data_IF_941720399177
#
_entry.id   IF_941720399177
#
_cell.length_a   1.000
_cell.length_b   1.000
_cell.length_c   1.000
_cell.angle_alpha   90.00
_cell.angle_beta   90.00
_cell.angle_gamma   90.00
#
_symmetry.space_group_name_H-M   'P 1'
#
loop_
_entity.id
_entity.type
_entity.pdbx_description
1 polymer ?
#
# COMPACT_ATOMS: atom_id res chain seq x y z
N UNK A 1 22.58 11.77 4.53
CA UNK A 1 21.98 12.66 4.91
C UNK A 1 22.33 14.01 4.91
N UNK A 2 21.78 14.89 3.93
CA UNK A 2 22.21 16.36 3.73
C UNK A 2 21.85 17.45 5.36
N UNK A 3 22.47 18.62 4.87
CA UNK A 3 22.17 19.14 6.17
C UNK A 3 20.79 19.91 6.18
N UNK A 4 19.78 20.35 5.37
CA UNK A 4 18.79 20.62 5.69
C UNK A 4 17.79 19.37 6.56
N UNK A 5 17.97 18.44 5.75
CA UNK A 5 17.47 16.82 6.15
C UNK A 5 17.88 16.58 7.65
N UNK A 6 18.88 16.90 8.29
CA UNK A 6 19.32 16.59 9.72
C UNK A 6 18.18 17.92 10.41
N UNK A 7 18.13 19.11 10.13
CA UNK A 7 17.45 20.05 10.46
C UNK A 7 16.21 19.67 10.58
N UNK A 8 15.42 19.21 9.82
CA UNK A 8 14.04 18.92 9.69
C UNK A 8 14.01 18.11 10.66
N UNK A 9 14.94 16.71 10.97
CA UNK A 9 14.79 15.72 11.61
C UNK A 9 15.13 16.08 13.92
N UNK A 10 15.84 16.99 13.22
CA UNK A 10 16.41 18.06 14.62
C UNK A 10 15.07 18.23 15.58
N UNK A 11 14.23 19.32 14.37
CA UNK A 11 13.30 20.32 15.00
C UNK A 11 12.08 19.45 15.18
N UNK A 12 11.88 18.06 14.53
CA UNK A 12 11.20 16.98 14.65
C UNK A 12 10.85 16.69 16.07
N UNK A 13 12.69 16.02 16.17
CA UNK A 13 12.83 15.29 17.67
C UNK A 13 12.93 16.16 18.93
N UNK A 14 13.02 17.44 18.62
CA UNK A 14 12.85 18.64 19.85
C UNK A 14 11.51 18.90 19.86
N UNK A 15 10.94 18.84 19.16
CA UNK A 15 9.16 18.98 19.61
C UNK A 15 8.56 17.61 20.89
N UNK A 16 9.17 16.19 20.31
CA UNK A 16 8.98 15.41 21.17
C UNK A 16 10.25 15.21 22.59
N UNK A 17 10.87 15.92 22.53
CA UNK A 17 11.76 16.10 23.72
C UNK A 17 12.23 17.40 23.39
N UNK A 18 12.01 18.63 24.19
CA UNK A 18 12.49 19.45 24.10
C UNK A 18 13.63 19.71 24.90
N UNK A 19 13.76 19.02 26.15
CA UNK A 19 15.06 19.24 26.85
C UNK A 19 16.37 18.61 25.96
N UNK A 20 15.85 18.02 25.11
CA UNK A 20 17.42 18.34 23.67
C UNK A 20 17.24 19.15 22.86
N UNK A 21 18.69 20.49 23.28
CA UNK A 21 18.80 21.02 22.14
C UNK A 21 18.89 20.84 20.93
N UNK A 22 18.24 21.51 19.49
CA UNK A 22 18.34 21.58 18.28
C UNK A 22 19.94 21.86 18.17
N UNK A 23 20.71 21.89 18.93
CA UNK A 23 22.68 22.08 18.29
C UNK A 23 22.83 20.76 19.13
N UNK A 24 22.67 19.90 19.89
CA UNK A 24 22.86 18.55 20.46
C UNK A 24 22.36 17.38 19.69
N UNK A 25 21.09 17.56 18.76
CA UNK A 25 20.64 16.90 17.92
C UNK A 25 21.34 16.92 16.76
N UNK A 26 21.85 18.43 16.44
CA UNK A 26 22.40 18.69 14.57
C UNK A 26 24.17 17.87 15.34
N UNK A 27 24.67 17.83 16.34
CA UNK A 27 25.68 17.49 16.46
C UNK A 27 25.44 15.97 16.45
N UNK A 28 24.73 15.49 16.98
CA UNK A 28 24.53 13.94 16.65
C UNK A 28 24.09 13.65 16.01
N UNK A 29 23.46 13.82 14.64
CA UNK A 29 23.03 14.35 13.69
C UNK A 29 24.44 14.37 11.97
N UNK A 30 25.21 14.45 12.82
CA UNK A 30 26.62 15.33 11.64
C UNK A 30 27.53 14.40 12.04
N UNK A 31 27.57 13.43 13.17
CA UNK A 31 28.50 12.56 13.41
C UNK A 31 28.82 11.38 11.95
N UNK A 32 29.62 11.04 11.45
CA UNK A 32 30.03 10.00 10.61
C UNK A 32 29.27 8.95 10.71
N UNK A 33 28.74 8.49 12.00
CA UNK A 33 27.49 7.00 11.82
C UNK A 33 26.25 7.03 11.42
N UNK A 34 26.35 8.77 11.38
CA UNK A 34 24.45 8.84 10.97
C UNK A 34 24.70 9.49 9.95
N UNK A 35 25.75 10.09 9.85
CA UNK A 35 25.51 11.09 7.87
C UNK A 35 25.33 9.98 7.00
N UNK A 36 26.00 8.42 6.99
CA UNK A 36 25.97 7.75 6.02
C UNK A 36 24.97 7.05 6.27
N UNK A 37 23.84 7.10 6.92
CA UNK A 37 22.41 6.65 7.79
C UNK A 37 21.57 6.71 6.39
N UNK A 38 20.44 6.09 5.83
CA UNK A 38 19.33 7.01 5.34
C UNK A 38 18.04 7.68 5.83
N UNK A 39 17.71 8.88 5.65
CA UNK A 39 17.34 9.58 6.08
C UNK A 39 16.09 9.06 6.78
N UNK A 40 15.39 8.32 6.61
CA UNK A 40 14.26 7.63 6.75
C UNK A 40 14.74 7.09 8.42
N UNK A 41 15.90 5.90 8.28
CA UNK A 41 16.51 5.25 9.34
C UNK A 41 17.28 6.00 10.74
N UNK A 42 17.46 7.51 10.02
CA UNK A 42 17.97 8.13 11.08
C UNK A 42 16.55 8.65 11.52
N UNK A 43 15.31 9.27 11.30
CA UNK A 43 14.27 9.40 11.75
C UNK A 43 13.86 8.72 12.62
N UNK A 44 13.22 7.23 12.13
CA UNK A 44 12.48 6.54 12.81
C UNK A 44 13.65 6.31 13.68
N UNK A 45 15.05 5.69 14.14
CA UNK A 45 15.54 5.00 15.28
C UNK A 45 15.82 6.65 16.26
N UNK A 46 16.15 7.99 15.77
CA UNK A 46 16.36 9.06 16.62
C UNK A 46 15.03 9.33 17.14
N UNK A 47 13.70 9.15 16.81
CA UNK A 47 12.33 8.95 17.24
C UNK A 47 12.06 8.16 18.12
N UNK A 48 12.52 6.30 17.84
CA UNK A 48 11.99 5.99 18.87
C UNK A 48 13.04 6.04 20.14
N UNK A 49 14.67 6.46 19.69
CA UNK A 49 15.36 6.34 20.93
C UNK A 49 14.47 8.06 21.73
N UNK A 50 14.28 8.76 21.58
CA UNK A 50 13.36 9.73 21.93
C UNK A 50 11.82 9.71 22.69
N UNK A 51 11.00 8.50 22.45
CA UNK A 51 10.00 8.12 23.08
C UNK A 51 10.75 7.26 24.55
N UNK A 52 12.21 6.65 24.46
CA UNK A 52 12.39 5.63 25.16
C UNK A 52 12.39 6.86 27.02
N UNK A 53 11.77 6.52 27.31
CA UNK A 53 12.23 7.06 29.24
C UNK A 53 13.27 6.77 30.20
N UNK A 54 14.02 6.13 29.57
CA UNK A 54 15.68 6.08 30.03
C UNK A 54 16.62 6.26 29.37
N UNK A 55 16.65 6.69 28.20
CA UNK A 55 17.18 7.51 27.51
C UNK A 55 17.45 9.17 27.77
N UNK A 56 18.30 9.36 28.45
CA UNK A 56 18.78 10.87 28.70
C UNK A 56 19.28 11.61 27.86
N UNK A 57 19.84 11.50 26.87
CA UNK A 57 20.43 11.82 25.72
C UNK A 57 20.82 11.28 24.68
N UNK A 58 20.64 12.53 23.38
CA UNK A 58 20.48 12.30 22.28
C UNK A 58 21.75 10.94 21.37
N UNK A 59 22.64 11.46 22.38
CA UNK A 59 23.85 10.47 21.79
C UNK A 59 23.76 8.64 22.12
N UNK A 60 22.58 8.34 22.87
CA UNK A 60 22.72 7.25 23.25
C UNK A 60 22.39 6.22 21.57
N UNK A 61 21.56 6.88 20.72
CA UNK A 61 20.98 6.91 19.48
C UNK A 61 22.59 5.61 18.72
N UNK A 62 23.59 6.13 19.06
CA UNK A 62 24.60 5.52 18.08
C UNK A 62 24.99 3.79 18.78
N UNK A 63 24.67 4.16 20.39
CA UNK A 63 24.21 2.19 20.79
C UNK A 63 23.24 1.86 20.09
N UNK A 64 23.89 0.19 19.87
CA UNK A 64 23.37 -0.20 19.32
C UNK A 64 21.58 -1.15 20.70
N UNK A 65 20.92 -0.08 20.38
CA UNK A 65 19.11 -0.33 21.39
C UNK A 65 18.47 -0.40 20.15
N UNK A 66 17.07 -1.10 20.98
CA UNK A 66 15.98 -1.27 20.62
C UNK A 66 15.41 -0.29 19.30
N UNK A 67 15.72 0.79 19.59
CA UNK A 67 15.43 2.21 18.40
C UNK A 67 16.14 1.36 17.17
N UNK A 68 17.15 0.87 17.11
CA UNK A 68 17.47 0.21 15.70
C UNK A 68 16.61 -1.19 15.05
N UNK A 69 15.77 -1.69 16.18
CA UNK A 69 14.62 -2.64 15.45
C UNK A 69 13.45 -2.05 15.08
N UNK A 70 13.38 -1.06 15.79
CA UNK A 70 11.93 -0.20 14.95
C UNK A 70 12.35 0.15 13.21
N UNK A 71 13.46 0.45 12.67
CA UNK A 71 13.88 0.78 11.94
C UNK A 71 14.01 -0.14 10.90
N UNK A 72 14.19 -1.68 11.32
CA UNK A 72 14.04 -2.72 10.59
C UNK A 72 12.72 -3.27 10.12
N UNK A 73 11.57 -2.78 11.51
CA UNK A 73 10.09 -3.27 11.23
C UNK A 73 9.90 -2.16 10.28
N UNK A 74 9.62 -0.88 10.17
CA UNK A 74 9.70 0.03 9.11
C UNK A 74 9.90 -0.15 7.92
N UNK A 75 11.39 -0.80 7.28
CA UNK A 75 11.66 -1.25 6.30
C UNK A 75 11.20 -2.77 6.32
N UNK A 76 10.22 -3.37 5.92
CA UNK A 76 10.07 -4.81 5.97
C UNK A 76 10.65 -4.85 4.70
N UNK A 77 12.07 -5.77 4.78
CA UNK A 77 12.89 -6.43 3.52
C UNK A 77 11.36 -7.34 3.03
N UNK A 78 11.00 -6.61 1.33
CA UNK A 78 9.56 -7.43 1.23
C UNK A 78 10.17 -9.19 1.36
N UNK A 79 8.67 -9.28 1.31
CA UNK A 79 8.21 -11.16 1.76
C UNK A 79 9.40 -12.07 1.07
N UNK A 80 10.40 -12.30 2.26
CA UNK A 80 11.36 -13.42 1.85
C UNK A 80 10.80 -14.93 1.62
N UNK A 81 10.52 -14.62 0.42
CA UNK A 81 9.83 -15.91 -0.39
C UNK A 81 10.88 -16.91 0.02
N UNK A 82 10.95 -17.70 1.09
CA UNK A 82 11.42 -18.66 1.17
C UNK A 82 12.09 -19.30 0.05
N UNK A 83 13.39 -19.31 -0.67
CA UNK A 83 14.06 -20.13 -1.65
C UNK A 83 13.50 -21.59 -1.51
N UNK A 84 12.63 -22.14 -2.55
CA UNK A 84 12.35 -23.79 -1.59
C UNK A 84 13.39 -24.37 -2.58
N UNK A 85 13.39 -25.14 -1.09
CA UNK A 85 14.16 -26.43 -0.99
C UNK A 85 13.80 -27.63 -1.55
N UNK A 86 14.28 -28.35 -2.98
CA UNK A 86 13.32 -29.23 -3.33
C UNK A 86 13.13 -30.25 -2.67
N UNK A 87 12.12 -30.69 -1.98
CA UNK A 87 11.44 -31.53 -1.01
C UNK A 87 11.12 -31.03 0.14
N UNK A 88 11.24 -29.25 0.27
CA UNK A 88 10.72 -29.02 1.75
C UNK A 88 9.26 -27.99 0.80
N UNK A 89 8.26 -28.26 1.92
CA UNK A 89 6.97 -27.37 2.23
C UNK A 89 7.40 -25.39 1.91
N UNK A 90 7.08 -24.65 1.29
CA UNK A 90 7.27 -23.92 0.99
C UNK A 90 6.64 -22.47 1.70
N UNK A 91 5.43 -23.07 2.50
CA UNK A 91 4.45 -22.52 3.40
C UNK A 91 5.39 -22.55 4.70
N UNK A 92 5.34 -24.00 5.35
CA UNK A 92 6.05 -23.99 7.03
C UNK A 92 7.31 -24.78 6.91
N UNK A 93 8.03 -25.16 5.41
CA UNK A 93 9.41 -25.21 5.45
C UNK A 93 9.58 -26.65 6.34
N UNK A 94 8.81 -27.55 6.27
CA UNK A 94 9.22 -29.32 6.72
C UNK A 94 9.09 -29.67 5.46
N UNK A 95 10.07 -30.95 6.02
CA UNK A 95 10.51 -32.03 4.83
C UNK A 95 9.18 -32.90 3.97
N UNK A 96 9.20 -33.03 3.17
CA UNK A 96 7.96 -33.75 2.47
C UNK A 96 7.44 -35.04 3.14
N UNK A 97 8.55 -35.75 3.31
CA UNK A 97 8.67 -36.97 3.65
C UNK A 97 7.65 -37.04 5.96
N UNK A 98 7.76 -36.09 6.07
CA UNK A 98 7.41 -35.38 7.70
C UNK A 98 6.35 -34.66 7.30
N UNK A 99 5.76 -34.48 6.49
CA UNK A 99 4.48 -34.13 6.46
C UNK A 99 3.93 -34.93 6.34
N UNK A 100 2.76 -35.06 7.27
CA UNK A 100 1.72 -36.32 7.58
C UNK A 100 0.54 -36.47 6.08
N UNK A 101 0.03 -37.40 6.11
CA UNK A 101 -0.03 -37.86 4.90
C UNK A 101 -1.08 -36.62 3.84
N UNK A 102 -0.77 -36.31 2.52
CA UNK A 102 -1.77 -35.76 2.22
C UNK A 102 -3.53 -35.68 2.37
N UNK A 103 -4.44 -35.17 3.74
CA UNK A 103 -5.77 -35.65 3.88
C UNK A 103 -5.98 -34.08 2.95
N UNK A 104 -7.08 -35.07 2.27
CA UNK A 104 -8.19 -34.45 1.32
C UNK A 104 -8.34 -32.51 1.39
N UNK A 105 -7.65 -32.01 2.12
CA UNK A 105 -7.42 -30.38 2.64
C UNK A 105 -5.56 -29.92 2.77
N UNK A 106 -4.96 -30.98 2.10
CA UNK A 106 -3.41 -31.20 2.77
C UNK A 106 -2.62 -30.17 3.03
N UNK A 107 -2.17 -30.63 4.34
CA UNK A 107 -1.35 -29.27 4.92
C UNK A 107 -1.64 -27.70 4.83
N UNK A 108 -1.87 -27.20 5.47
CA UNK A 108 -1.75 -25.65 6.42
C UNK A 108 -3.18 -25.11 5.77
N UNK A 109 -3.79 -25.15 6.57
CA UNK A 109 -5.13 -24.59 6.54
C UNK A 109 -5.22 -23.12 6.60
N UNK A 110 -4.39 -22.52 4.97
CA UNK A 110 -5.20 -20.99 5.09
C UNK A 110 -6.57 -20.86 4.72
N UNK A 111 -7.52 -21.01 5.79
CA UNK A 111 -9.01 -20.77 5.34
C UNK A 111 -9.29 -19.76 4.47
N UNK A 112 -9.37 -20.22 3.29
CA UNK A 112 -9.31 -19.43 2.14
C UNK A 112 -10.93 -18.57 2.36
N UNK A 113 -11.00 -16.83 2.79
CA UNK A 113 -12.25 -16.31 2.76
C UNK A 113 -13.24 -16.12 1.32
N UNK A 114 -12.38 -16.62 0.50
CA UNK A 114 -13.20 -16.90 -0.93
C UNK A 114 -13.43 -18.44 -0.68
N UNK A 115 -13.28 -19.40 -0.20
CA UNK A 115 -13.28 -20.75 -0.25
C UNK A 115 -15.50 -20.91 -0.43
N UNK A 116 -15.68 -21.19 -2.21
CA UNK A 116 -16.73 -21.37 -2.55
C UNK A 116 -17.92 -22.22 -1.89
N UNK A 117 -17.44 -23.53 -0.96
CA UNK A 117 -17.66 -24.01 0.30
C UNK A 117 -18.12 -23.13 1.56
N UNK A 118 -18.01 -22.54 1.93
CA UNK A 118 -18.27 -21.92 3.35
C UNK A 118 -18.52 -20.48 2.66
N UNK A 119 -18.26 -19.85 1.35
CA UNK A 119 -19.04 -18.39 1.30
C UNK A 119 -20.52 -18.58 0.50
N UNK A 120 -21.59 -18.13 1.18
CA UNK A 120 -22.96 -18.68 0.79
C UNK A 120 -22.80 -18.19 -0.97
N UNK A 121 -22.99 -19.14 -1.85
CA UNK A 121 -23.26 -18.65 -2.81
C UNK A 121 -24.41 -17.58 -3.16
N UNK A 122 -24.36 -17.16 -4.11
CA UNK A 122 -25.62 -15.91 -4.15
C UNK A 122 -26.79 -16.81 -4.61
N UNK A 123 -27.85 -16.91 -4.13
CA UNK A 123 -29.16 -17.12 -3.57
C UNK A 123 -29.39 -16.82 -4.71
N UNK A 124 -30.25 -18.27 -5.43
CA UNK A 124 -31.18 -17.95 -6.77
C UNK A 124 -31.84 -16.41 -7.37
N UNK A 125 -32.54 -15.60 -6.13
CA UNK A 125 -32.86 -13.99 -5.77
C UNK A 125 -31.63 -13.38 -6.26
N UNK A 126 -30.76 -13.32 -5.35
CA UNK A 126 -29.87 -12.51 -6.35
C UNK A 126 -28.91 -12.75 -7.12
N UNK A 127 -28.67 -14.02 -7.62
CA UNK A 127 -28.68 -14.64 -9.15
C UNK A 127 -29.17 -13.65 -10.32
N UNK A 128 -30.86 -14.05 -10.23
CA UNK A 128 -31.28 -13.53 -11.16
C UNK A 128 -31.25 -11.86 -11.24
N UNK A 129 -31.40 -11.18 -10.22
CA UNK A 129 -31.14 -9.99 -9.69
C UNK A 129 -29.80 -9.25 -10.37
N UNK A 130 -28.42 -10.42 -10.27
CA UNK A 130 -27.57 -10.12 -11.31
C UNK A 130 -26.93 -10.14 -12.44
N UNK A 131 -28.22 -10.88 -13.02
CA UNK A 131 -28.05 -11.26 -14.43
C UNK A 131 -29.24 -10.17 -14.93
N UNK A 132 -30.66 -9.53 -14.46
CA UNK A 132 -31.33 -8.45 -14.63
C UNK A 132 -30.39 -7.16 -14.87
N UNK A 133 -29.81 -6.76 -14.00
CA UNK A 133 -28.92 -5.59 -13.77
C UNK A 133 -27.67 -5.90 -15.12
N UNK A 134 -26.87 -6.89 -15.72
CA UNK A 134 -26.44 -7.27 -16.67
C UNK A 134 -27.29 -6.90 -17.62
N UNK A 135 -28.45 -7.51 -18.00
CA UNK A 135 -29.49 -7.00 -19.06
C UNK A 135 -29.49 -5.80 -19.29
N UNK A 136 -30.09 -5.05 -18.12
CA UNK A 136 -30.53 -3.25 -18.30
C UNK A 136 -29.15 -2.41 -18.86
N UNK A 137 -28.09 -2.65 -17.94
CA UNK A 137 -26.94 -2.46 -18.07
C UNK A 137 -26.07 -2.75 -19.69
N UNK A 138 -26.87 -3.47 -20.76
CA UNK A 138 -26.35 -3.89 -21.55
C UNK A 138 -27.33 -3.26 -22.84
N UNK A 139 -28.52 -2.96 -22.37
CA UNK A 139 -29.32 -2.15 -23.26
C UNK A 139 -29.30 -0.43 -22.84
N UNK A 140 -28.37 -0.09 -22.02
CA UNK A 140 -28.01 1.17 -21.69
C UNK A 140 -27.05 1.58 -22.45
N UNK A 141 -26.14 0.62 -23.03
CA UNK A 141 -24.90 0.50 -23.86
C UNK A 141 -25.46 0.14 -25.31
N UNK A 142 -26.50 -0.25 -25.45
CA UNK A 142 -26.51 -0.26 -27.19
C UNK A 142 -27.70 1.16 -27.35
N UNK A 143 -28.46 1.63 -26.30
CA UNK A 143 -29.55 2.56 -26.41
C UNK A 143 -28.50 3.92 -26.61
N UNK A 144 -27.30 3.93 -25.95
CA UNK A 144 -26.24 5.42 -25.64
C UNK A 144 -25.03 5.07 -26.95
N UNK A 145 -24.94 4.12 -27.82
CA UNK A 145 -24.56 3.61 -29.13
C UNK A 145 -25.54 4.38 -30.33
N UNK A 146 -26.78 4.17 -30.42
CA UNK A 146 -27.89 3.86 -31.58
C UNK A 146 -27.87 6.07 -30.94
N UNK A 147 -28.32 5.98 -29.96
CA UNK A 147 -28.00 7.67 -29.99
C UNK A 147 -27.02 8.40 -30.66
N UNK A 148 -26.00 7.88 -29.88
CA UNK A 148 -24.35 8.54 -30.96
C UNK A 148 -24.60 8.64 -32.06
N UNK A 149 -25.38 7.38 -33.05
CA UNK A 149 -24.89 7.08 -34.47
C UNK A 149 -26.02 7.98 -34.97
N UNK A 150 -27.06 8.28 -34.37
CA UNK A 150 -28.29 9.49 -34.49
C UNK A 150 -27.81 10.65 -34.62
N UNK A 151 -26.91 11.11 -33.64
CA UNK A 151 -26.34 12.38 -33.59
C UNK A 151 -25.01 12.70 -34.70
N UNK A 152 -24.58 11.70 -35.29
CA UNK A 152 -23.78 11.65 -36.49
C UNK A 152 -24.71 12.00 -37.52
N UNK A 153 -25.43 11.42 -37.85
CA UNK A 153 -25.95 11.12 -38.78
C UNK A 153 -27.34 12.44 -39.41
N UNK A 154 -26.82 13.86 -38.88
CA UNK A 154 -27.66 14.81 -39.12
C UNK A 154 -27.31 15.24 -40.31
N UNK A 155 -28.63 15.28 -40.96
CA UNK A 155 -28.73 15.74 -42.38
C UNK A 155 -28.25 17.09 -42.47
N UNK A 156 -26.74 17.16 -43.63
CA UNK A 156 -26.02 18.52 -43.58
C UNK A 156 -26.68 19.54 -44.39
N UNK A 157 -28.06 19.29 -44.64
CA UNK A 157 -28.92 20.80 -45.10
C UNK A 157 -29.24 20.87 -43.93
N UNK A 158 -30.27 20.26 -43.26
CA UNK A 158 -30.40 21.29 -41.28
C UNK A 158 -29.74 21.58 -40.88
N UNK A 159 -28.30 21.86 -41.13
CA UNK A 159 -26.91 22.09 -40.45
C UNK A 159 -26.96 23.37 -40.67
N UNK A 160 -26.92 23.16 -42.19
CA UNK A 160 -26.88 24.66 -43.40
C UNK A 160 -28.11 25.49 -43.10
N UNK A 161 -29.30 25.16 -42.82
CA UNK A 161 -30.68 25.79 -42.67
C UNK A 161 -30.74 26.85 -41.52
N UNK A 162 -30.17 26.17 -40.08
CA UNK A 162 -30.61 26.68 -39.39
C UNK A 162 -28.89 27.96 -39.08
N UNK A 163 -28.08 27.66 -39.62
CA UNK A 163 -26.54 28.54 -39.70
C UNK A 163 -27.71 29.92 -40.55
N UNK A 164 -27.67 30.31 -41.82
CA UNK A 164 -28.85 30.86 -42.25
C UNK A 164 -30.18 31.56 -41.53
N UNK A 165 -30.41 30.73 -40.88
CA UNK A 165 -31.67 31.65 -40.01
C UNK A 165 -30.91 33.02 -38.76
N UNK A 166 -29.55 32.24 -38.19
CA UNK A 166 -29.24 32.72 -36.99
C UNK A 166 -28.29 34.04 -37.90
N UNK A 167 -28.15 34.20 -38.84
CA UNK A 167 -27.44 35.32 -40.06
C UNK A 167 -28.39 36.30 -40.20
N UNK A 168 -29.81 36.14 -40.06
CA UNK A 168 -30.81 36.98 -40.74
C UNK A 168 -31.69 37.83 -39.62
N UNK A 169 -31.15 37.47 -38.71
CA UNK A 169 -31.87 38.37 -37.23
C UNK A 169 -31.06 38.70 -36.49
#
# INVERSE_FOLDING_TARGET
MNKTEAQRIAAVVNLLRPEWSTGLLMKVLGDDRMIRRPYADALIALTACAVDSTTKQPGRVHENGTWWAAVSAANPKGPQYRQARPGYCVICGEHWPLHGEPNQYGGHHYENPLDPRKSALPTDEQRAALEAARIEAEKKLTAAREAEVKREVRDPADVIANHATKENA
#
